data_IF_102879496143
#
_entry.id   IF_102879496143
#
_cell.length_a   1.000
_cell.length_b   1.000
_cell.length_c   1.000
_cell.angle_alpha   90.00
_cell.angle_beta   90.00
_cell.angle_gamma   90.00
#
_symmetry.space_group_name_H-M   'P 1'
#
loop_
_entity.id
_entity.type
_entity.pdbx_description
1 polymer ?
#
# COMPACT_ATOMS: atom_id res chain seq x y z
N UNK A 1 11.11 51.16 37.92
CA UNK A 1 11.38 50.78 36.44
C UNK A 1 11.81 49.43 36.01
N UNK A 2 10.97 48.79 34.80
CA UNK A 2 11.15 47.25 34.66
C UNK A 2 11.98 47.43 33.37
N UNK A 3 13.37 46.40 33.75
CA UNK A 3 14.39 46.32 33.01
C UNK A 3 14.45 45.03 31.95
N UNK A 4 13.95 45.11 30.70
CA UNK A 4 13.96 43.84 29.84
C UNK A 4 15.29 43.58 29.56
N UNK A 5 15.41 41.79 28.97
CA UNK A 5 16.58 41.35 29.23
C UNK A 5 16.74 40.65 27.81
N UNK A 6 17.51 40.31 26.99
CA UNK A 6 17.22 39.42 25.97
C UNK A 6 17.49 38.16 26.07
N UNK A 7 16.26 37.28 25.85
CA UNK A 7 16.18 35.80 26.05
C UNK A 7 17.16 34.94 25.75
N UNK A 8 17.94 35.46 24.52
CA UNK A 8 18.69 34.32 23.57
C UNK A 8 20.40 35.23 24.91
N UNK A 9 20.64 36.09 24.61
CA UNK A 9 22.20 36.43 25.57
C UNK A 9 22.18 37.17 26.79
N UNK A 10 20.81 37.16 27.58
CA UNK A 10 20.61 37.45 28.91
C UNK A 10 21.15 39.12 29.25
N UNK A 11 21.63 39.79 27.72
CA UNK A 11 22.10 41.41 27.89
C UNK A 11 20.67 42.48 28.60
N UNK A 12 20.76 43.05 29.40
CA UNK A 12 19.58 44.45 29.66
C UNK A 12 19.14 44.97 28.09
N UNK A 13 18.54 45.15 27.69
CA UNK A 13 17.59 45.88 26.97
C UNK A 13 17.19 46.97 26.58
N UNK A 14 17.24 48.21 25.69
CA UNK A 14 16.90 49.22 26.08
C UNK A 14 15.29 49.12 25.20
N UNK A 15 14.17 49.84 25.97
CA UNK A 15 12.91 49.64 25.54
C UNK A 15 12.58 50.00 24.21
N UNK A 16 13.35 50.51 23.40
CA UNK A 16 12.82 50.91 22.17
C UNK A 16 13.50 49.79 20.85
N UNK A 17 14.98 48.94 21.15
CA UNK A 17 15.47 48.20 20.10
C UNK A 17 14.39 47.15 19.83
N UNK A 18 14.39 47.07 18.75
CA UNK A 18 14.00 46.00 18.33
C UNK A 18 15.02 45.10 17.90
N UNK A 19 15.99 44.86 17.55
CA UNK A 19 16.82 43.52 17.96
C UNK A 19 17.93 43.93 19.31
N UNK A 20 18.39 42.46 19.48
CA UNK A 20 19.74 42.99 20.27
C UNK A 20 20.92 43.21 19.63
N UNK A 21 21.61 44.20 19.70
CA UNK A 21 22.46 44.89 19.66
C UNK A 21 24.23 44.04 20.06
N UNK A 22 23.62 43.03 20.60
CA UNK A 22 25.09 41.92 20.89
C UNK A 22 25.04 41.03 19.91
N UNK A 23 23.29 40.18 20.16
CA UNK A 23 23.44 38.49 18.95
C UNK A 23 22.49 38.88 18.17
N UNK A 24 21.81 39.73 17.65
CA UNK A 24 20.97 39.86 16.58
C UNK A 24 19.63 39.99 16.77
N UNK A 25 19.24 39.25 17.89
CA UNK A 25 18.16 38.24 17.75
C UNK A 25 16.73 39.23 17.64
N UNK A 26 15.98 39.26 17.03
CA UNK A 26 14.82 40.18 16.81
C UNK A 26 14.03 40.41 18.25
N UNK A 27 13.46 40.83 18.59
CA UNK A 27 12.66 41.27 19.88
C UNK A 27 10.85 41.48 19.22
N UNK A 28 10.40 40.66 19.59
CA UNK A 28 8.84 40.84 19.02
C UNK A 28 7.90 41.30 20.09
N UNK A 29 7.30 42.78 19.63
CA UNK A 29 7.08 43.71 20.62
C UNK A 29 5.22 42.86 20.93
N UNK A 30 4.80 42.57 21.95
CA UNK A 30 3.69 41.66 22.28
C UNK A 30 2.61 43.22 22.74
N UNK A 31 2.00 43.53 22.24
CA UNK A 31 0.85 44.64 22.75
C UNK A 31 -0.31 43.64 23.96
N UNK A 32 -0.48 44.64 24.85
CA UNK A 32 -1.16 44.09 25.82
C UNK A 32 -2.47 43.48 25.79
N UNK A 33 -2.50 42.17 26.36
CA UNK A 33 -4.20 41.76 27.33
C UNK A 33 -3.99 42.56 28.52
N UNK A 34 -4.92 43.30 28.69
CA UNK A 34 -5.67 44.03 30.38
C UNK A 34 -6.76 43.27 30.58
N UNK A 35 -7.08 42.36 32.28
CA UNK A 35 -8.29 41.98 32.05
C UNK A 35 -8.63 42.79 33.51
N UNK A 36 -9.84 43.19 33.61
CA UNK A 36 -10.57 43.76 34.69
C UNK A 36 -11.97 43.20 35.17
N UNK A 37 -12.54 43.33 36.33
CA UNK A 37 -13.67 42.12 36.76
C UNK A 37 -14.41 42.69 37.88
N UNK A 38 -15.49 42.34 38.20
CA UNK A 38 -16.25 41.30 37.66
C UNK A 38 -17.73 42.11 37.65
N UNK A 39 -18.71 41.59 37.91
CA UNK A 39 -19.44 40.77 38.91
C UNK A 39 -20.84 39.95 37.92
N UNK A 40 -20.88 38.78 38.34
CA UNK A 40 -22.11 37.96 38.07
C UNK A 40 -23.77 38.33 37.53
N UNK A 41 -23.45 37.58 36.47
CA UNK A 41 -24.37 37.26 35.72
C UNK A 41 -24.71 36.18 34.55
N UNK A 42 -24.80 34.92 35.53
CA UNK A 42 -25.25 33.61 34.74
C UNK A 42 -26.22 33.84 33.31
N UNK A 43 -25.18 33.48 32.26
CA UNK A 43 -25.54 32.86 31.16
C UNK A 43 -24.18 32.13 30.88
N UNK A 44 -25.15 30.81 31.15
CA UNK A 44 -24.44 29.51 30.41
C UNK A 44 -24.21 29.55 28.74
N UNK A 45 -22.97 30.45 28.11
CA UNK A 45 -22.89 29.93 26.89
C UNK A 45 -23.30 28.25 26.91
N UNK A 46 -24.46 27.97 26.11
CA UNK A 46 -24.65 26.44 25.79
C UNK A 46 -24.17 26.51 24.78
N UNK A 47 -23.31 25.44 24.88
CA UNK A 47 -22.59 24.98 23.43
C UNK A 47 -23.48 24.27 22.91
N UNK A 48 -24.92 24.41 22.38
CA UNK A 48 -25.87 23.55 22.27
C UNK A 48 -25.54 22.69 20.88
N UNK A 49 -25.78 21.28 21.57
CA UNK A 49 -25.90 19.99 21.18
C UNK A 49 -26.86 20.17 19.60
N UNK A 50 -26.05 20.72 18.94
CA UNK A 50 -27.12 20.90 17.49
C UNK A 50 -27.09 19.53 16.49
N UNK A 51 -27.05 18.37 17.21
CA UNK A 51 -27.19 17.08 17.49
C UNK A 51 -28.56 16.84 17.24
N UNK A 52 -29.38 16.93 15.85
CA UNK A 52 -30.48 17.22 15.86
C UNK A 52 -30.31 15.60 15.63
N UNK A 53 -31.69 14.51 16.06
CA UNK A 53 -31.30 13.28 15.94
C UNK A 53 -31.24 12.19 15.00
N UNK A 54 -32.01 13.31 13.58
CA UNK A 54 -32.02 12.78 12.09
C UNK A 54 -29.99 13.25 11.65
N UNK A 55 -29.55 14.00 12.17
CA UNK A 55 -28.09 14.14 11.37
C UNK A 55 -26.97 12.89 12.32
N UNK A 56 -26.96 12.53 13.43
CA UNK A 56 -26.57 11.67 14.55
C UNK A 56 -27.15 10.40 13.39
N UNK A 57 -28.58 10.00 13.29
CA UNK A 57 -28.66 8.77 11.80
C UNK A 57 -28.11 8.93 10.99
N UNK A 58 -27.95 10.15 10.24
CA UNK A 58 -27.20 10.08 8.56
C UNK A 58 -25.79 10.02 8.74
N UNK A 59 -25.05 10.51 10.25
CA UNK A 59 -23.55 10.22 10.15
C UNK A 59 -23.51 8.71 10.79
N UNK A 60 -23.97 7.85 11.45
CA UNK A 60 -24.48 6.51 11.58
C UNK A 60 -24.51 5.96 10.49
N UNK A 61 -25.26 6.45 9.35
CA UNK A 61 -25.60 5.27 8.28
C UNK A 61 -24.44 5.64 7.41
N UNK A 62 -23.93 7.03 7.30
CA UNK A 62 -22.47 7.09 6.41
C UNK A 62 -21.41 6.53 6.44
N UNK A 63 -21.06 6.24 8.46
CA UNK A 63 -20.16 5.66 8.73
C UNK A 63 -20.55 4.05 8.38
N UNK A 64 -21.62 3.26 8.45
CA UNK A 64 -21.63 2.19 8.24
C UNK A 64 -21.63 1.83 6.69
N UNK A 65 -22.17 2.87 6.06
CA UNK A 65 -21.64 2.64 4.51
C UNK A 65 -20.64 2.68 4.42
N UNK A 66 -19.89 3.35 4.81
CA UNK A 66 -18.23 3.76 4.45
C UNK A 66 -17.61 2.29 5.43
N UNK A 67 -18.21 1.57 6.20
CA UNK A 67 -17.31 0.65 6.86
C UNK A 67 -18.20 -0.68 5.85
N UNK A 68 -19.36 -0.64 5.45
CA UNK A 68 -20.06 -1.62 4.32
C UNK A 68 -19.53 -1.33 3.12
N UNK A 69 -18.68 -0.31 2.66
CA UNK A 69 -17.58 0.35 1.25
C UNK A 69 -16.47 -0.56 1.38
N UNK A 70 -15.37 -0.51 2.53
CA UNK A 70 -14.21 -1.23 2.89
C UNK A 70 -14.43 -2.60 2.82
N UNK A 71 -15.30 -2.95 3.50
CA UNK A 71 -16.04 -4.50 3.62
C UNK A 71 -16.35 -5.12 1.95
N UNK A 72 -16.75 -4.32 1.10
CA UNK A 72 -17.36 -5.11 -0.06
C UNK A 72 -16.71 -4.95 -0.99
N UNK A 73 -15.65 -3.06 -0.85
CA UNK A 73 -14.22 -3.08 -1.76
C UNK A 73 -13.63 -4.29 -1.04
N UNK A 74 -12.54 -4.91 -0.66
CA UNK A 74 -12.06 -5.80 -0.44
C UNK A 74 -12.51 -7.14 -0.33
N UNK A 75 -14.23 -7.46 -1.09
CA UNK A 75 -14.39 -8.22 -1.13
C UNK A 75 -13.62 -9.17 -2.29
N UNK A 76 -13.13 -10.51 -1.52
CA UNK A 76 -12.47 -11.56 -2.55
C UNK A 76 -13.10 -11.46 -3.96
N UNK A 77 -12.62 -11.23 -5.45
CA UNK A 77 -13.43 -11.05 -6.28
C UNK A 77 -13.10 -13.18 -6.42
N UNK A 78 -13.78 -13.84 -5.99
CA UNK A 78 -14.20 -15.29 -6.26
C UNK A 78 -13.17 -15.48 -7.71
N UNK A 79 -12.61 -16.92 -7.41
CA UNK A 79 -12.02 -17.58 -8.69
C UNK A 79 -12.81 -17.46 -9.85
N UNK A 80 -12.29 -16.81 -10.90
CA UNK A 80 -12.98 -16.94 -12.15
C UNK A 80 -13.09 -18.69 -12.93
N UNK A 81 -12.41 -19.07 -12.91
CA UNK A 81 -11.86 -20.36 -13.24
C UNK A 81 -13.06 -21.34 -11.91
N UNK A 82 -13.39 -22.10 -12.73
CA UNK A 82 -14.44 -23.21 -12.31
C UNK A 82 -13.49 -24.12 -11.52
N UNK A 83 -13.21 -24.67 -9.82
CA UNK A 83 -12.64 -25.60 -9.94
C UNK A 83 -10.81 -25.12 -9.41
N UNK A 84 -11.30 -23.73 -9.63
CA UNK A 84 -9.80 -23.36 -8.99
C UNK A 84 -10.15 -22.34 -7.35
N UNK A 85 -9.06 -22.55 -6.70
CA UNK A 85 -9.75 -22.16 -5.45
C UNK A 85 -9.44 -20.54 -5.72
N UNK A 86 -9.71 -19.81 -4.40
CA UNK A 86 -9.48 -18.28 -4.83
C UNK A 86 -7.83 -18.06 -4.41
N UNK A 87 -7.57 -18.87 -3.72
CA UNK A 87 -6.03 -18.62 -3.23
C UNK A 87 -5.19 -18.54 -4.44
N UNK A 88 -4.96 -19.58 -5.15
CA UNK A 88 -4.85 -20.34 -6.25
C UNK A 88 -4.61 -19.69 -7.73
N UNK A 89 -6.17 -19.48 -7.90
CA UNK A 89 -6.22 -18.27 -8.70
C UNK A 89 -5.70 -16.76 -8.49
N UNK A 90 -5.69 -16.21 -7.65
CA UNK A 90 -4.76 -14.71 -7.23
C UNK A 90 -3.40 -15.17 -7.55
N UNK A 91 -2.49 -16.23 -7.23
CA UNK A 91 -1.30 -16.34 -7.22
C UNK A 91 -0.98 -17.16 -8.90
N UNK A 92 -1.96 -17.15 -9.61
CA UNK A 92 -1.72 -17.64 -10.74
C UNK A 92 -1.43 -16.48 -11.72
N UNK A 93 -2.59 -15.77 -11.39
CA UNK A 93 -2.52 -14.05 -12.14
C UNK A 93 -1.84 -13.46 -11.72
N UNK A 94 -1.39 -13.31 -10.56
CA UNK A 94 -0.03 -12.68 -10.17
C UNK A 94 1.47 -13.15 -10.39
N UNK A 95 1.39 -14.26 -10.90
CA UNK A 95 3.00 -15.46 -12.11
C UNK A 95 2.33 -14.79 -13.19
N UNK A 96 1.31 -15.28 -13.47
CA UNK A 96 1.30 -14.15 -15.33
C UNK A 96 1.63 -12.89 -15.84
N UNK A 97 1.41 -12.21 -14.46
CA UNK A 97 1.72 -10.58 -15.02
C UNK A 97 3.25 -10.32 -14.54
N UNK A 98 3.92 -10.79 -13.86
CA UNK A 98 4.56 -11.43 -13.47
C UNK A 98 5.89 -11.47 -14.52
N UNK A 99 5.54 -12.87 -15.25
CA UNK A 99 5.98 -12.91 -16.57
C UNK A 99 5.97 -12.23 -18.05
N UNK A 100 4.51 -11.87 -17.79
CA UNK A 100 4.23 -10.55 -18.73
C UNK A 100 5.62 -9.77 -18.53
N UNK A 101 5.68 -8.79 -17.43
CA UNK A 101 6.69 -8.03 -16.76
C UNK A 101 7.99 -7.99 -17.13
N UNK A 102 8.09 -9.62 -16.62
CA UNK A 102 9.33 -10.08 -17.03
C UNK A 102 9.91 -9.98 -18.53
N UNK A 103 8.93 -10.33 -19.30
CA UNK A 103 9.13 -10.58 -21.18
C UNK A 103 9.43 -8.52 -21.70
N UNK A 104 8.24 -8.28 -21.50
CA UNK A 104 8.17 -6.63 -21.44
C UNK A 104 9.78 -6.07 -20.97
N UNK A 105 10.76 -6.60 -19.98
CA UNK A 105 12.11 -6.32 -19.77
C UNK A 105 12.70 -6.46 -20.76
N UNK A 106 12.93 -8.28 -21.02
CA UNK A 106 13.21 -8.60 -22.18
C UNK A 106 13.23 -8.50 -23.27
N UNK A 107 12.47 -7.69 -24.09
CA UNK A 107 12.17 -7.40 -25.30
C UNK A 107 12.10 -6.28 -25.89
N UNK A 108 11.58 -4.90 -24.50
CA UNK A 108 11.69 -3.24 -24.45
C UNK A 108 13.43 -2.95 -24.70
N UNK A 109 13.67 -1.94 -25.14
CA UNK A 109 14.95 -0.88 -24.36
C UNK A 109 15.28 -0.85 -22.76
N UNK A 110 14.10 -1.20 -22.18
CA UNK A 110 14.09 -1.24 -20.83
C UNK A 110 15.40 -1.68 -20.38
N UNK A 111 16.86 -1.20 -19.81
CA UNK A 111 17.61 -1.16 -19.09
C UNK A 111 17.39 -1.35 -17.54
N UNK A 112 16.01 -1.37 -17.63
CA UNK A 112 15.62 -1.94 -15.70
C UNK A 112 16.05 -2.93 -14.91
N UNK A 113 16.88 -2.93 -14.00
CA UNK A 113 16.70 -4.65 -13.27
C UNK A 113 15.69 -4.88 -12.67
N UNK A 114 15.67 -5.80 -13.26
CA UNK A 114 14.74 -7.05 -12.78
C UNK A 114 14.54 -7.00 -11.39
N UNK A 115 15.68 -6.87 -10.70
CA UNK A 115 15.85 -7.57 -9.26
C UNK A 115 15.31 -6.22 -8.25
N UNK A 116 15.23 -4.89 -9.29
CA UNK A 116 15.25 -3.34 -8.28
C UNK A 116 13.98 -3.53 -8.73
N UNK A 117 13.33 -3.90 -9.65
CA UNK A 117 12.11 -3.22 -10.02
C UNK A 117 10.83 -4.48 -9.23
N UNK A 118 11.47 -6.04 -9.16
CA UNK A 118 11.15 -7.04 -7.83
C UNK A 118 10.76 -6.50 -6.35
N UNK A 119 12.48 -5.83 -5.59
CA UNK A 119 12.69 -5.42 -4.49
C UNK A 119 11.43 -4.27 -4.24
N UNK A 120 10.88 -3.46 -5.44
CA UNK A 120 9.97 -2.11 -5.35
C UNK A 120 8.40 -3.10 -5.25
N UNK A 121 8.55 -4.25 -5.26
CA UNK A 121 6.98 -4.69 -5.23
C UNK A 121 6.44 -4.92 -4.39
N UNK A 122 5.10 -4.51 -3.87
CA UNK A 122 4.80 -5.29 -2.62
C UNK A 122 4.94 -6.67 -2.13
N UNK A 123 4.54 -7.46 -3.00
CA UNK A 123 4.70 -8.56 -2.99
C UNK A 123 5.62 -9.61 -2.72
N UNK A 124 7.00 -8.44 -3.08
CA UNK A 124 8.46 -8.91 -2.41
C UNK A 124 8.29 -9.49 -0.78
N UNK A 125 7.78 -8.13 0.00
CA UNK A 125 7.86 -8.20 1.54
C UNK A 125 7.28 -9.23 1.51
N UNK A 126 5.90 -9.93 0.76
CA UNK A 126 4.95 -10.77 1.50
C UNK A 126 5.79 -11.73 1.26
N UNK A 127 7.03 -12.25 -0.09
CA UNK A 127 8.06 -13.32 -0.30
C UNK A 127 9.27 -13.23 1.19
N UNK A 128 9.56 -12.40 1.22
CA UNK A 128 10.27 -12.11 2.62
C UNK A 128 9.90 -12.81 3.68
N UNK A 129 8.65 -12.37 4.02
CA UNK A 129 7.95 -12.85 5.04
C UNK A 129 7.60 -14.68 5.32
N UNK A 130 7.64 -15.24 4.06
CA UNK A 130 7.38 -16.49 3.59
C UNK A 130 8.69 -17.28 3.76
N UNK A 131 9.70 -16.38 3.17
CA UNK A 131 11.00 -16.55 3.29
C UNK A 131 11.66 -17.01 4.84
N UNK A 132 11.30 -16.09 5.41
CA UNK A 132 11.78 -15.51 7.13
C UNK A 132 11.09 -16.80 7.97
N UNK A 133 9.96 -17.37 7.39
CA UNK A 133 8.92 -18.14 8.49
C UNK A 133 9.20 -19.81 7.44
N UNK A 134 10.21 -20.22 6.97
CA UNK A 134 10.03 -21.14 6.13
C UNK A 134 11.60 -21.83 6.44
N UNK A 135 11.84 -23.14 6.83
CA UNK A 135 12.65 -24.00 6.79
C UNK A 135 14.09 -24.29 5.57
N UNK A 136 13.09 -23.85 4.76
CA UNK A 136 13.93 -24.44 2.90
C UNK A 136 13.52 -23.79 2.04
N UNK A 137 12.86 -22.20 2.32
CA UNK A 137 13.32 -20.96 1.30
C UNK A 137 14.50 -20.25 2.42
N UNK A 138 15.35 -19.61 1.43
CA UNK A 138 16.61 -19.19 1.88
C UNK A 138 16.47 -17.43 1.37
N UNK A 139 15.92 -17.28 -0.06
CA UNK A 139 15.82 -16.06 -0.54
C UNK A 139 14.19 -15.65 -1.05
N UNK A 140 13.87 -14.72 -0.95
CA UNK A 140 12.35 -14.27 -0.88
C UNK A 140 12.49 -14.24 -2.93
N UNK A 141 13.86 -14.11 -3.46
CA UNK A 141 13.56 -14.26 -4.83
C UNK A 141 13.13 -15.82 -5.38
N UNK A 142 13.21 -17.26 -4.88
CA UNK A 142 12.69 -18.39 -4.58
C UNK A 142 11.68 -18.60 -5.03
N UNK A 143 10.79 -17.56 -4.38
CA UNK A 143 8.92 -17.55 -4.04
C UNK A 143 8.27 -16.40 -4.51
N UNK A 144 9.16 -15.47 -5.20
CA UNK A 144 8.29 -14.50 -6.12
C UNK A 144 7.80 -14.33 -6.84
N UNK A 145 6.24 -13.76 -7.32
CA UNK A 145 5.84 -13.10 -6.58
C UNK A 145 5.31 -13.79 -5.60
N UNK A 146 4.77 -14.85 -5.31
CA UNK A 146 4.26 -15.84 -4.60
C UNK A 146 4.91 -17.25 -4.31
N UNK A 147 4.57 -17.91 -3.17
CA UNK A 147 5.02 -19.25 -2.95
C UNK A 147 4.93 -20.31 -4.03
N UNK A 148 3.41 -20.17 -4.35
CA UNK A 148 2.40 -21.23 -5.28
C UNK A 148 3.36 -22.24 -6.00
N UNK A 149 4.61 -21.78 -6.97
CA UNK A 149 4.97 -22.59 -7.34
C UNK A 149 5.95 -23.86 -6.96
N UNK A 150 6.32 -22.70 -5.60
CA UNK A 150 7.27 -23.88 -4.41
C UNK A 150 5.90 -24.69 -3.55
N UNK A 151 5.28 -23.94 -3.37
CA UNK A 151 4.30 -25.24 -2.49
C UNK A 151 3.59 -26.10 -3.18
N UNK A 152 3.85 -25.95 -4.58
CA UNK A 152 3.34 -27.31 -5.23
C UNK A 152 4.24 -28.21 -5.82
N UNK A 153 5.39 -27.68 -5.70
CA UNK A 153 6.84 -28.83 -6.03
C UNK A 153 6.75 -29.60 -4.69
N UNK A 154 6.10 -28.72 -3.50
CA UNK A 154 6.13 -29.85 -2.20
C UNK A 154 5.50 -30.84 -2.00
N UNK A 155 4.07 -30.22 -2.63
CA UNK A 155 2.79 -31.43 -2.06
C UNK A 155 1.87 -31.23 -3.34
N UNK A 156 1.66 -31.67 -4.29
CA UNK A 156 0.93 -31.67 -5.58
C UNK A 156 -0.02 -32.06 -5.32
N UNK A 157 -0.10 -33.63 -4.23
CA UNK A 157 -1.57 -33.73 -3.92
C UNK A 157 -2.62 -33.08 -3.35
N UNK A 158 -2.55 -31.60 -2.69
CA UNK A 158 -3.14 -30.85 -2.10
C UNK A 158 -3.83 -29.72 -3.22
N UNK A 159 -3.59 -30.01 -4.16
CA UNK A 159 -4.22 -29.19 -5.23
C UNK A 159 -5.16 -30.07 -6.35
N UNK A 160 -6.55 -29.18 -6.32
CA UNK A 160 -7.19 -29.63 -7.06
C UNK A 160 -6.85 -30.16 -8.80
N UNK A 161 -7.42 -30.90 -9.27
CA UNK A 161 -6.92 -31.51 -10.84
C UNK A 161 -6.83 -30.17 -12.02
N UNK A 162 -7.88 -29.39 -11.32
CA UNK A 162 -8.50 -28.44 -11.96
C UNK A 162 -7.32 -27.24 -11.57
N UNK A 163 -6.81 -26.93 -10.62
CA UNK A 163 -5.32 -26.10 -9.97
C UNK A 163 -4.01 -26.24 -10.76
N UNK A 164 -4.17 -27.55 -10.80
CA UNK A 164 -2.39 -28.64 -11.29
C UNK A 164 -3.03 -28.70 -12.84
N UNK A 165 -3.46 -28.23 -13.56
CA UNK A 165 -3.25 -27.89 -14.79
C UNK A 165 -3.09 -27.09 -15.24
N UNK A 166 -3.78 -25.91 -14.14
CA UNK A 166 -3.86 -24.36 -14.69
C UNK A 166 -2.06 -23.81 -14.08
N UNK A 167 -1.71 -24.27 -12.74
CA UNK A 167 -0.18 -24.41 -12.45
C UNK A 167 0.81 -25.19 -13.89
N UNK A 168 0.59 -26.11 -13.56
CA UNK A 168 1.48 -26.69 -15.52
C UNK A 168 0.97 -25.80 -16.45
N UNK A 169 -0.11 -25.14 -17.28
CA UNK A 169 0.01 -24.05 -18.28
C UNK A 169 1.05 -22.99 -17.40
N UNK A 170 1.31 -21.85 -16.83
CA UNK A 170 1.92 -21.20 -16.38
C UNK A 170 3.17 -21.78 -15.93
N UNK A 171 3.54 -22.89 -15.44
CA UNK A 171 5.03 -22.97 -15.72
C UNK A 171 5.37 -23.45 -16.87
N UNK A 172 4.34 -23.65 -18.18
CA UNK A 172 5.03 -24.15 -19.66
C UNK A 172 5.22 -22.43 -20.02
N UNK A 173 4.51 -21.75 -19.80
CA UNK A 173 4.90 -20.13 -20.42
C UNK A 173 6.60 -19.69 -19.66
N UNK A 174 6.53 -19.85 -18.09
CA UNK A 174 7.49 -19.88 -17.66
C UNK A 174 9.04 -20.28 -18.39
N UNK A 175 8.40 -21.63 -18.81
CA UNK A 175 9.98 -22.37 -19.33
C UNK A 175 10.24 -22.16 -20.98
N UNK A 176 9.22 -21.43 -21.87
CA UNK A 176 9.46 -20.62 -23.25
C UNK A 176 10.14 -19.61 -22.84
N UNK A 177 10.11 -18.20 -21.14
CA UNK A 177 11.09 -17.74 -21.35
C UNK A 177 11.86 -17.99 -20.87
N UNK A 178 12.22 -18.92 -20.13
CA UNK A 178 13.57 -19.17 -19.76
C UNK A 178 14.45 -19.75 -21.21
N UNK A 179 13.87 -20.15 -22.00
CA UNK A 179 14.44 -21.15 -23.56
C UNK A 179 14.17 -19.94 -24.52
N UNK A 180 14.17 -18.75 -23.72
CA UNK A 180 14.15 -17.83 -25.35
C UNK A 180 13.09 -18.01 -26.57
N UNK A 181 11.96 -18.58 -25.84
CA UNK A 181 11.01 -19.11 -27.17
C UNK A 181 9.86 -17.79 -27.35
N UNK A 182 9.68 -16.98 -28.26
CA UNK A 182 8.92 -15.82 -28.04
C UNK A 182 7.71 -16.55 -28.90
N UNK A 183 7.56 -17.10 -29.75
CA UNK A 183 6.70 -18.10 -30.63
C UNK A 183 5.84 -18.94 -29.49
N UNK A 184 6.48 -19.41 -29.04
CA UNK A 184 5.66 -20.41 -27.98
C UNK A 184 5.31 -19.59 -26.81
N UNK A 185 6.28 -18.80 -26.29
CA UNK A 185 5.60 -17.87 -25.36
C UNK A 185 4.03 -16.95 -25.85
N UNK A 186 4.23 -16.22 -26.52
CA UNK A 186 3.23 -15.59 -27.19
C UNK A 186 1.93 -16.84 -27.12
N UNK A 187 2.00 -17.49 -28.03
CA UNK A 187 0.84 -18.47 -27.79
C UNK A 187 0.28 -19.05 -26.50
N UNK A 188 0.96 -19.68 -25.51
CA UNK A 188 0.96 -19.63 -24.10
C UNK A 188 0.44 -18.45 -23.07
N UNK A 189 0.58 -17.16 -23.39
CA UNK A 189 0.29 -16.40 -23.00
C UNK A 189 -1.20 -16.02 -23.00
N UNK A 190 -1.49 -16.25 -24.51
CA UNK A 190 -2.59 -15.49 -24.91
C UNK A 190 -3.91 -16.80 -24.52
N UNK A 191 -2.95 -18.06 -24.56
CA UNK A 191 -4.26 -19.05 -23.97
C UNK A 191 -4.70 -18.96 -22.32
N UNK A 192 -2.95 -18.87 -22.01
CA UNK A 192 -3.24 -18.51 -20.22
C UNK A 192 -4.15 -17.22 -19.66
N UNK A 193 -3.85 -16.59 -20.18
CA UNK A 193 -4.77 -15.28 -20.17
C UNK A 193 -6.60 -15.33 -20.35
N UNK A 194 -7.05 -15.95 -21.61
CA UNK A 194 -8.07 -16.40 -21.73
C UNK A 194 -8.57 -17.46 -20.74
N UNK A 195 -8.08 -18.07 -20.53
CA UNK A 195 -8.51 -19.21 -19.62
C UNK A 195 -8.33 -19.10 -17.73
N UNK A 196 -7.83 -18.06 -17.45
CA UNK A 196 -7.78 -17.22 -16.34
C UNK A 196 -8.97 -16.68 -16.59
N UNK A 197 -9.40 -16.29 -17.71
CA UNK A 197 -10.20 -14.75 -17.77
C UNK A 197 -9.80 -14.02 -16.87
N UNK A 198 -8.69 -13.23 -17.20
CA UNK A 198 -7.74 -11.76 -17.29
C UNK A 198 -8.50 -10.60 -18.02
N UNK A 199 -8.75 -9.72 -17.04
CA UNK A 199 -8.91 -8.49 -17.53
C UNK A 199 -7.79 -7.21 -17.53
N UNK A 200 -7.79 -6.88 -17.95
CA UNK A 200 -6.63 -5.28 -17.73
C UNK A 200 -6.62 -4.61 -16.73
N UNK A 201 -8.16 -4.33 -15.83
CA UNK A 201 -8.23 -4.25 -14.34
C UNK A 201 -7.72 -5.05 -13.60
N UNK A 202 -7.20 -6.07 -13.53
CA UNK A 202 -6.43 -6.64 -12.74
C UNK A 202 -4.96 -7.16 -12.36
N UNK A 203 -4.36 -6.60 -12.76
CA UNK A 203 -2.64 -6.03 -13.02
C UNK A 203 -1.90 -5.47 -11.93
N UNK A 204 -1.59 -6.77 -11.25
CA UNK A 204 -1.36 -6.39 -9.58
C UNK A 204 -0.14 -5.80 -9.26
N UNK A 205 0.61 -5.10 -9.94
CA UNK A 205 1.93 -4.21 -10.10
C UNK A 205 1.70 -2.65 -10.34
N UNK A 206 0.35 -2.32 -10.59
CA UNK A 206 0.00 -0.61 -10.89
C UNK A 206 -0.76 -0.33 -9.21
N UNK A 207 -0.07 0.14 -8.48
CA UNK A 207 -0.74 1.07 -7.25
C UNK A 207 0.70 0.94 -6.24
#
# INVERSE_FOLDING_TARGET
>A
MSSKFCTNCGRKLNPEEKFCSECGQKLVENEQNIHLEEPAQQKRLAYSKFFNKKTAIIGSLILLLGIFYTIFIDSPRNSQVKGVSDKVYYQLVEQYFYLETQMDMFTNDGSGDIFEWMEAQKQFKDAEKYAENSDRVQHAYQVFPNPLFYEYHENQDSYSSKEIEMINKVSAMFRSINFFNYEKYEEQSKELEKDLRIKDSYYPFEK
#
